data_IF_125179388109
#
_entry.id   IF_125179388109
#
_cell.length_a   1.000
_cell.length_b   1.000
_cell.length_c   1.000
_cell.angle_alpha   90.00
_cell.angle_beta   90.00
_cell.angle_gamma   90.00
#
_symmetry.space_group_name_H-M   'P 1'
#
loop_
_entity.id
_entity.type
_entity.pdbx_description
1 polymer ?
#
# COMPACT_ATOMS: atom_id res chain seq x y z
N UNK A 1 -16.83 -8.46 -14.67
CA UNK A 1 -16.43 -8.41 -13.48
C UNK A 1 -15.43 -9.36 -13.73
N UNK A 2 -14.34 -9.67 -12.85
CA UNK A 2 -13.14 -10.29 -12.61
C UNK A 2 -13.39 -11.84 -12.72
N UNK A 3 -13.86 -12.42 -12.82
CA UNK A 3 -14.40 -13.71 -13.15
C UNK A 3 -14.86 -13.84 -14.65
N UNK A 4 -15.11 -12.96 -15.36
CA UNK A 4 -15.34 -12.58 -16.62
C UNK A 4 -13.88 -12.56 -17.71
N UNK A 5 -13.45 -11.36 -16.99
CA UNK A 5 -12.15 -11.26 -17.72
C UNK A 5 -10.94 -12.60 -17.34
N UNK A 6 -10.90 -13.17 -16.17
CA UNK A 6 -10.31 -14.37 -16.14
C UNK A 6 -10.65 -15.32 -17.02
N UNK A 7 -11.72 -15.63 -17.39
CA UNK A 7 -12.43 -16.68 -18.23
C UNK A 7 -11.80 -16.28 -19.83
N UNK A 8 -11.39 -15.44 -20.28
CA UNK A 8 -10.66 -14.90 -21.77
C UNK A 8 -9.32 -14.78 -21.69
N UNK A 9 -8.62 -15.24 -20.45
CA UNK A 9 -6.65 -15.68 -20.26
C UNK A 9 -7.39 -16.73 -21.71
N UNK A 10 -6.02 -16.84 -21.58
CA UNK A 10 -5.36 -18.66 -22.76
C UNK A 10 -5.24 -19.52 -21.33
N UNK A 11 -5.62 -21.02 -21.58
CA UNK A 11 -5.46 -21.52 -20.94
C UNK A 11 -4.23 -21.67 -19.80
N UNK A 12 -2.87 -21.57 -20.77
CA UNK A 12 -1.78 -21.63 -20.13
C UNK A 12 -1.61 -20.60 -18.89
N UNK A 13 -2.34 -19.28 -19.02
CA UNK A 13 -2.50 -18.12 -18.07
C UNK A 13 -3.28 -18.33 -17.36
N UNK A 14 -4.58 -18.85 -17.06
CA UNK A 14 -5.20 -19.54 -16.18
C UNK A 14 -4.92 -20.30 -14.82
N UNK A 15 -3.53 -21.36 -15.41
CA UNK A 15 -3.07 -21.96 -14.81
C UNK A 15 -2.35 -21.53 -13.67
N UNK A 16 -1.40 -19.82 -14.18
CA UNK A 16 -1.17 -19.38 -13.05
C UNK A 16 -1.52 -18.10 -12.22
N UNK A 17 -2.98 -17.90 -12.26
CA UNK A 17 -3.70 -17.34 -11.62
C UNK A 17 -5.00 -17.81 -10.95
N UNK A 18 -5.01 -17.55 -9.77
CA UNK A 18 -5.83 -17.54 -9.00
C UNK A 18 -7.06 -16.77 -7.83
N UNK A 19 -8.35 -16.82 -8.38
CA UNK A 19 -9.03 -15.50 -8.20
C UNK A 19 -9.70 -16.53 -6.80
N UNK A 20 -9.86 -15.63 -5.65
CA UNK A 20 -9.47 -16.04 -3.92
C UNK A 20 -11.18 -14.75 -4.06
N UNK A 21 -12.39 -15.19 -3.43
CA UNK A 21 -13.04 -14.58 -2.67
C UNK A 21 -13.23 -15.01 -1.44
N UNK A 22 -13.06 -14.35 -0.27
CA UNK A 22 -12.53 -14.52 0.94
C UNK A 22 -14.20 -14.64 1.94
N UNK A 23 -14.64 -15.12 2.68
CA UNK A 23 -15.20 -15.01 3.44
C UNK A 23 -16.14 -13.87 4.19
N UNK A 24 -16.86 -12.93 4.30
CA UNK A 24 -17.14 -11.92 4.91
C UNK A 24 -17.59 -11.81 6.57
N UNK A 25 -18.27 -13.24 6.66
CA UNK A 25 -19.30 -13.66 7.70
C UNK A 25 -18.18 -13.74 8.99
N UNK A 26 -17.19 -13.80 8.74
CA UNK A 26 -15.56 -13.81 9.81
C UNK A 26 -14.59 -12.69 9.31
N UNK A 27 -14.57 -11.44 10.50
CA UNK A 27 -14.00 -10.72 10.30
C UNK A 27 -12.44 -11.07 10.57
N UNK A 28 -12.58 -12.20 11.77
CA UNK A 28 -11.29 -12.39 11.71
C UNK A 28 -10.52 -13.99 11.37
N UNK A 29 -11.45 -14.54 10.22
CA UNK A 29 -10.72 -15.44 9.41
C UNK A 29 -10.02 -14.40 8.32
N UNK A 30 -11.18 -13.58 7.67
CA UNK A 30 -10.54 -12.80 6.67
C UNK A 30 -9.12 -11.94 6.84
N UNK A 31 -9.52 -11.13 7.94
CA UNK A 31 -7.89 -10.47 8.58
C UNK A 31 -6.76 -11.47 8.45
N UNK A 32 -7.27 -13.00 8.69
CA UNK A 32 -5.81 -14.01 9.32
C UNK A 32 -5.44 -14.35 7.50
N UNK A 33 -6.79 -14.48 6.87
CA UNK A 33 -5.95 -15.23 5.42
C UNK A 33 -5.81 -14.06 4.79
N UNK A 34 -6.19 -13.02 4.59
CA UNK A 34 -5.24 -11.45 3.60
C UNK A 34 -4.04 -11.83 4.29
N UNK A 35 -3.54 -11.73 5.74
CA UNK A 35 -2.26 -11.50 6.65
C UNK A 35 -1.19 -13.23 5.81
N UNK A 36 -1.98 -13.88 5.81
CA UNK A 36 -0.96 -15.01 5.42
C UNK A 36 -1.08 -14.81 3.81
N UNK A 37 -1.73 -14.67 3.12
CA UNK A 37 -1.87 -13.95 1.71
C UNK A 37 -0.03 -13.07 1.20
N UNK A 38 -0.48 -11.52 2.31
CA UNK A 38 0.83 -10.83 1.82
C UNK A 38 1.51 -11.31 2.31
N UNK A 39 1.76 -12.18 3.84
CA UNK A 39 3.20 -12.92 3.82
C UNK A 39 3.67 -13.75 2.93
N UNK A 40 3.13 -14.56 2.45
CA UNK A 40 3.67 -15.33 1.79
C UNK A 40 3.82 -14.53 -0.31
N UNK A 41 3.17 -13.07 -0.40
CA UNK A 41 3.56 -12.37 -1.30
C UNK A 41 4.92 -12.08 -1.37
N UNK A 42 5.43 -12.31 -2.52
CA UNK A 42 6.61 -11.75 -3.04
C UNK A 42 6.70 -10.57 -3.71
N UNK A 43 5.76 -9.79 -4.18
CA UNK A 43 5.67 -8.49 -4.37
C UNK A 43 3.87 -8.51 -3.89
N UNK A 44 3.37 -7.39 -3.59
CA UNK A 44 1.72 -6.93 -3.26
C UNK A 44 1.63 -5.60 -4.73
N UNK A 45 1.15 -5.84 -5.03
CA UNK A 45 0.24 -5.01 -6.56
C UNK A 45 -1.20 -4.14 -6.09
N UNK A 46 -1.03 -3.03 -5.90
CA UNK A 46 -2.21 -1.75 -5.33
C UNK A 46 -2.38 -1.01 -6.92
N UNK A 47 -3.22 -1.27 -7.82
CA UNK A 47 -3.19 -0.47 -8.42
C UNK A 47 -4.15 -0.18 -9.28
N UNK A 48 -4.61 1.20 -8.07
CA UNK A 48 -5.79 1.99 -8.07
C UNK A 48 -5.86 3.22 -9.10
N UNK A 49 -7.29 3.62 -9.06
CA UNK A 49 -7.46 4.33 -10.18
C UNK A 49 -7.81 5.93 -9.66
N UNK A 50 -8.07 5.71 -8.12
CA UNK A 50 -8.16 6.57 -7.32
C UNK A 50 -7.96 5.86 -5.94
N UNK A 51 -7.18 6.25 -4.57
CA UNK A 51 -7.37 5.87 -3.59
C UNK A 51 -7.07 6.95 -2.80
N UNK A 52 -7.68 6.82 -1.59
CA UNK A 52 -7.87 7.97 -0.45
C UNK A 52 -6.85 7.48 0.67
N UNK A 53 -6.28 6.66 0.60
CA UNK A 53 -5.23 6.03 1.85
C UNK A 53 -4.18 4.83 1.11
N UNK A 54 -4.96 3.71 0.77
CA UNK A 54 -4.60 2.67 0.66
C UNK A 54 -3.99 1.17 1.83
N UNK A 55 -4.51 1.16 2.72
CA UNK A 55 -4.33 0.61 4.35
C UNK A 55 -3.56 -0.97 3.50
N UNK A 56 -4.06 -1.42 2.37
CA UNK A 56 -3.81 -2.51 1.67
C UNK A 56 -2.44 -2.57 1.60
N UNK A 57 -1.48 -1.77 0.80
CA UNK A 57 -0.63 -1.25 0.64
C UNK A 57 0.34 -0.91 2.01
N UNK A 58 0.30 -0.28 2.99
CA UNK A 58 0.50 0.11 3.99
C UNK A 58 0.72 -1.07 4.70
N UNK A 59 -0.12 -2.07 4.70
CA UNK A 59 -0.42 -3.49 5.43
C UNK A 59 0.89 -4.11 5.23
N UNK A 60 0.87 -4.42 3.56
CA UNK A 60 1.78 -5.10 2.94
C UNK A 60 3.18 -4.44 2.91
N UNK A 61 3.51 -3.32 3.47
CA UNK A 61 4.78 -2.76 3.52
C UNK A 61 5.01 -2.93 5.25
N UNK A 62 4.23 -2.90 5.89
CA UNK A 62 4.16 -3.30 7.44
C UNK A 62 5.31 -5.07 7.80
N UNK A 63 4.35 -5.76 6.77
CA UNK A 63 4.74 -6.99 6.83
C UNK A 63 6.18 -7.29 6.01
N UNK A 64 6.55 -6.33 5.44
CA UNK A 64 8.05 -6.17 4.57
C UNK A 64 7.92 -7.03 3.11
N UNK A 65 6.60 -6.67 2.83
CA UNK A 65 6.20 -7.15 1.30
C UNK A 65 6.73 -5.59 0.55
N UNK A 66 7.06 -6.07 -0.63
CA UNK A 66 7.39 -4.62 -1.55
C UNK A 66 6.76 -4.35 -1.73
N UNK A 67 5.78 -3.30 -2.28
CA UNK A 67 4.86 -2.91 -3.28
C UNK A 67 5.24 -2.04 -4.54
N UNK A 68 4.17 -2.22 -5.58
CA UNK A 68 3.83 -1.67 -6.54
C UNK A 68 2.43 -0.78 -6.69
N UNK A 69 2.21 0.07 -6.35
CA UNK A 69 1.27 0.98 -6.64
C UNK A 69 1.12 1.94 -7.84
N UNK A 70 -0.11 2.13 -8.06
CA UNK A 70 -0.10 3.34 -9.35
C UNK A 70 0.45 4.89 -8.28
N UNK A 71 0.17 5.46 -9.26
CA UNK A 71 -0.06 7.25 -8.93
C UNK A 71 -1.23 7.84 -8.01
N UNK A 72 -2.02 7.03 -7.83
CA UNK A 72 -2.97 7.18 -6.82
C UNK A 72 -2.39 8.15 -5.70
N UNK A 73 -3.22 9.27 -5.46
CA UNK A 73 -3.17 10.23 -4.15
C UNK A 73 -2.53 9.61 -3.01
N UNK A 74 -3.67 8.65 -2.81
CA UNK A 74 -3.42 8.14 -0.86
C UNK A 74 -1.79 6.84 -1.69
N UNK A 75 -1.35 6.53 -2.57
CA UNK A 75 -0.40 5.25 -2.54
C UNK A 75 0.96 6.47 -2.94
N UNK A 76 0.74 7.58 -3.73
CA UNK A 76 1.98 8.68 -3.73
C UNK A 76 2.53 9.32 -2.86
N UNK A 77 1.33 9.21 -1.26
CA UNK A 77 1.93 9.58 0.40
C UNK A 77 2.06 8.64 1.04
N UNK A 78 2.51 7.72 0.17
CA UNK A 78 2.86 6.29 1.30
C UNK A 78 3.87 5.46 0.63
N UNK A 79 3.96 5.56 -0.20
CA UNK A 79 5.38 5.04 -1.12
C UNK A 79 6.15 5.96 -1.51
N UNK A 80 7.52 6.21 -1.65
CA UNK A 80 8.11 6.95 -2.47
C UNK A 80 9.03 6.20 -3.44
N UNK A 81 8.53 6.42 -4.73
CA UNK A 81 9.26 5.70 -5.86
C UNK A 81 11.09 5.27 -6.04
N UNK A 82 10.85 3.87 -6.26
CA UNK A 82 12.46 3.62 -6.13
C UNK A 82 12.91 3.63 -4.91
N UNK A 83 12.75 3.67 -3.63
CA UNK A 83 12.63 4.03 -2.44
C UNK A 83 12.14 3.12 -1.36
N UNK A 84 11.25 3.01 -1.31
CA UNK A 84 10.46 2.00 -0.44
C UNK A 84 9.30 1.07 -1.17
N UNK A 85 9.41 1.13 -2.53
CA UNK A 85 8.69 0.72 -3.48
C UNK A 85 8.52 1.21 -4.84
N UNK A 86 7.67 0.67 -5.85
CA UNK A 86 7.12 1.25 -6.83
C UNK A 86 6.27 1.81 -7.40
N UNK A 87 5.82 2.76 -8.20
CA UNK A 87 4.65 3.31 -8.68
C UNK A 87 4.95 3.58 -10.40
N UNK A 88 3.82 3.47 -10.84
CA UNK A 88 3.37 3.16 -12.20
C UNK A 88 2.51 5.03 -12.19
N UNK A 89 3.39 5.41 -13.50
CA UNK A 89 2.58 6.98 -13.89
C UNK A 89 1.30 6.47 -14.49
N UNK A 90 1.03 5.50 -14.95
CA UNK A 90 -0.08 5.14 -15.53
C UNK A 90 -1.46 4.02 -15.50
N UNK A 91 -2.11 4.02 -14.54
CA UNK A 91 -2.45 2.79 -13.87
C UNK A 91 -3.68 2.52 -14.85
N UNK A 92 -3.14 2.56 -16.22
CA UNK A 92 -4.23 2.01 -17.06
C UNK A 92 -3.31 1.35 -18.53
N UNK A 93 -1.98 1.46 -18.10
CA UNK A 93 -1.42 0.84 -19.47
C UNK A 93 -1.29 -0.41 -18.75
N UNK A 94 -1.29 -1.40 -19.36
CA UNK A 94 -0.56 -2.94 -18.80
C UNK A 94 0.57 -3.19 -18.71
N UNK A 95 1.55 -2.65 -20.36
CA UNK A 95 3.19 -2.71 -20.08
C UNK A 95 3.79 -2.05 -18.66
N UNK A 96 3.08 -0.87 -18.81
CA UNK A 96 4.10 -0.43 -17.66
C UNK A 96 3.97 -0.92 -16.46
N UNK A 97 2.45 -1.65 -16.70
CA UNK A 97 2.80 -2.39 -14.82
C UNK A 97 3.56 -3.39 -14.96
N UNK A 98 3.44 -4.44 -16.31
CA UNK A 98 4.31 -5.11 -16.58
C UNK A 98 5.62 -5.53 -16.41
N UNK A 99 6.60 -4.73 -17.04
CA UNK A 99 7.53 -3.93 -17.05
C UNK A 99 8.05 -3.36 -15.59
N UNK A 100 7.24 -2.87 -14.91
CA UNK A 100 7.83 -2.69 -13.51
C UNK A 100 7.71 -3.73 -12.51
N UNK A 101 6.57 -4.75 -12.61
CA UNK A 101 6.94 -5.87 -12.01
C UNK A 101 7.85 -6.58 -12.41
N UNK A 102 8.09 -7.18 -13.72
CA UNK A 102 9.20 -7.71 -14.22
C UNK A 102 10.82 -7.40 -13.44
N UNK A 103 10.53 -5.93 -13.37
CA UNK A 103 12.11 -5.58 -13.10
C UNK A 103 11.75 -5.54 -11.66
N UNK A 104 10.74 -5.36 -10.61
CA UNK A 104 10.91 -5.92 -9.13
C UNK A 104 10.90 -7.55 -9.05
N UNK A 105 10.16 -8.34 -9.86
CA UNK A 105 10.54 -9.47 -10.03
C UNK A 105 12.02 -10.03 -9.80
N UNK A 106 13.07 -9.42 -11.02
CA UNK A 106 14.18 -10.20 -11.62
C UNK A 106 15.28 -9.43 -10.40
N UNK A 107 15.23 -8.97 -9.43
CA UNK A 107 15.67 -7.61 -8.59
C UNK A 107 15.45 -7.95 -7.19
N UNK A 108 15.96 -8.95 -6.48
CA UNK A 108 16.06 -9.85 -5.01
C UNK A 108 16.45 -8.76 -4.18
N UNK A 109 17.70 -8.21 -4.73
CA UNK A 109 18.58 -7.41 -3.24
C UNK A 109 17.81 -5.84 -3.61
N UNK A 110 17.14 -5.66 -4.57
CA UNK A 110 16.59 -4.13 -4.61
C UNK A 110 15.01 -4.81 -3.72
N UNK A 111 14.38 -5.54 -3.97
CA UNK A 111 13.46 -5.90 -3.52
C UNK A 111 13.56 -5.75 -1.99
N UNK A 112 14.28 -6.51 -1.27
CA UNK A 112 14.81 -6.35 -0.20
C UNK A 112 15.38 -5.23 0.63
N UNK A 113 15.58 -4.32 -0.10
CA UNK A 113 15.96 -2.93 -0.35
C UNK A 113 14.81 -2.16 0.56
N UNK A 114 13.40 -2.54 -0.75
CA UNK A 114 12.01 -1.69 -0.64
C UNK A 114 11.44 -2.36 0.62
N UNK A 115 11.48 -3.25 0.71
CA UNK A 115 10.80 -4.24 2.23
C UNK A 115 11.23 -3.57 2.96
N UNK A 116 12.77 -3.49 3.65
CA UNK A 116 13.15 -2.79 5.19
C UNK A 116 12.50 -1.12 5.09
N UNK A 117 12.75 -0.61 3.72
CA UNK A 117 12.95 0.85 3.78
C UNK A 117 10.89 1.22 4.02
N UNK A 118 10.08 0.31 3.64
CA UNK A 118 9.26 0.25 3.58
C UNK A 118 8.21 0.07 4.56
N UNK A 119 8.78 -0.70 5.51
CA UNK A 119 8.46 -0.92 6.95
C UNK A 119 8.58 -0.26 7.90
N UNK A 120 10.38 0.40 7.69
CA UNK A 120 10.69 1.41 8.18
C UNK A 120 10.04 2.88 8.18
N UNK A 121 9.31 3.32 6.80
CA UNK A 121 8.46 4.06 7.07
C UNK A 121 6.99 4.65 7.55
N UNK A 122 6.57 3.12 7.52
CA UNK A 122 5.26 2.78 8.03
C UNK A 122 5.33 2.96 9.66
N UNK A 123 6.70 2.27 10.37
CA UNK A 123 7.00 2.19 11.36
C UNK A 123 6.68 3.85 11.66
N UNK A 124 7.53 4.99 10.89
CA UNK A 124 8.07 6.20 11.60
C UNK A 124 6.95 7.05 11.12
N UNK A 125 5.64 6.92 10.46
CA UNK A 125 4.71 7.33 9.96
C UNK A 125 3.09 7.62 9.98
N UNK A 126 2.73 5.80 9.90
CA UNK A 126 1.91 5.43 9.47
C UNK A 126 1.03 4.47 10.77
N UNK A 127 1.85 4.13 12.10
CA UNK A 127 1.33 3.35 13.17
C UNK A 127 0.91 4.85 13.92
N UNK A 128 -0.53 4.17 14.74
CA UNK A 128 -1.45 5.27 15.08
C UNK A 128 -0.91 5.84 16.37
N UNK A 129 0.26 5.59 17.11
CA UNK A 129 1.14 5.64 18.00
C UNK A 129 1.72 7.12 17.62
N UNK A 130 2.59 7.20 16.14
CA UNK A 130 3.14 8.26 15.81
C UNK A 130 1.85 9.51 15.12
N UNK A 131 0.37 9.06 14.65
CA UNK A 131 -0.36 10.13 14.35
C UNK A 131 -0.95 10.59 16.30
N UNK A 132 -1.10 9.93 17.09
CA UNK A 132 -1.50 10.41 18.37
C UNK A 132 -0.40 11.19 18.69
N UNK A 133 0.70 10.88 18.70
CA UNK A 133 2.07 11.49 19.40
C UNK A 133 2.00 13.28 18.50
N UNK A 134 1.74 13.16 16.99
CA UNK A 134 1.50 14.59 16.02
C UNK A 134 0.31 15.14 17.18
N UNK A 135 -0.92 14.58 16.79
CA UNK A 135 -1.81 15.46 17.21
C UNK A 135 -1.78 16.53 18.98
N UNK A 136 -0.80 15.34 19.78
CA UNK A 136 -0.87 15.67 20.84
C UNK A 136 0.45 17.08 20.58
N UNK A 137 1.43 16.90 20.01
CA UNK A 137 2.36 18.01 19.80
C UNK A 137 1.79 19.06 18.88
N UNK A 138 0.24 19.14 18.47
CA UNK A 138 0.06 20.50 17.55
C UNK A 138 -0.94 20.61 18.98
N UNK A 139 -1.39 20.19 19.57
CA UNK A 139 -2.73 20.54 20.46
C UNK A 139 -1.45 21.35 21.44
N UNK A 140 -0.20 20.78 21.87
CA UNK A 140 0.23 21.94 22.72
C UNK A 140 0.86 22.99 22.04
N UNK A 141 1.26 22.79 20.46
CA UNK A 141 1.42 24.24 20.24
C UNK A 141 0.49 25.19 20.17
N UNK A 142 -0.79 24.69 19.94
CA UNK A 142 -2.35 25.75 19.55
C UNK A 142 -2.41 25.93 21.13
N UNK A 143 -2.12 25.52 22.26
CA UNK A 143 -2.26 25.65 23.46
C UNK A 143 -1.65 26.74 24.02
N UNK A 144 -0.69 26.56 24.04
CA UNK A 144 0.76 27.79 23.93
C UNK A 144 1.03 29.00 23.45
N UNK A 145 -0.17 28.90 22.12
CA UNK A 145 -0.07 29.69 20.90
C UNK A 145 -0.81 31.18 21.82
N UNK A 146 -0.35 32.33 22.05
CA UNK A 146 -0.80 33.53 22.58
C UNK A 146 -2.36 34.05 21.66
N UNK A 147 -3.40 33.80 22.49
CA UNK A 147 -4.88 34.18 21.74
C UNK A 147 -4.58 35.52 21.32
N UNK A 148 -5.04 35.23 19.54
CA UNK A 148 -4.59 37.17 19.27
C UNK A 148 -5.87 37.76 19.89
N UNK A 149 -5.79 39.22 20.25
CA UNK A 149 -6.46 40.08 20.61
C UNK A 149 -7.89 39.96 19.81
N UNK A 150 -8.16 39.62 18.63
CA UNK A 150 -9.30 40.15 17.83
C UNK A 150 -10.57 39.09 18.42
N UNK A 151 -10.54 38.34 19.25
CA UNK A 151 -11.62 37.05 20.12
C UNK A 151 -12.14 37.96 21.09
N UNK A 152 -11.97 39.14 21.34
CA UNK A 152 -12.69 40.06 22.23
C UNK A 152 -13.64 40.94 21.72
N UNK A 153 -14.71 40.48 20.97
CA UNK A 153 -15.67 41.25 20.70
C UNK A 153 -16.71 40.54 20.75
#
# INVERSE_FOLDING_TARGET
SLCRAFRRLKPEDQESVALLSLPMASGKQNQLMVNVIQRCSTVAVQNSLQEGFGLTATEAMWKRVPVLGSSACGLRLQIRDGVDGRLTGNPRDPDEIAETLDDMLANPVQRELYSRNAQRRVYDRFLVFTQVESWLRRLADVAASPRSPVDRR
#
